data_IF_939800311240
#
_entry.id   IF_939800311240
#
_cell.length_a   1.000
_cell.length_b   1.000
_cell.length_c   1.000
_cell.angle_alpha   90.00
_cell.angle_beta   90.00
_cell.angle_gamma   90.00
#
_symmetry.space_group_name_H-M   'P 1'
#
loop_
_entity.id
_entity.type
_entity.pdbx_description
1 polymer ?
#
# COMPACT_ATOMS: atom_id res chain seq x y z
N UNK A 1 -16.92 -16.52 -20.98
CA UNK A 1 -17.76 -15.49 -20.14
C UNK A 1 -17.74 -14.51 -20.57
N UNK A 2 -18.67 -13.62 -20.71
CA UNK A 2 -18.38 -12.16 -20.57
C UNK A 2 -17.37 -11.49 -20.08
N UNK A 3 -16.45 -10.52 -20.59
CA UNK A 3 -15.87 -9.56 -19.94
C UNK A 3 -16.60 -8.76 -19.08
N UNK A 4 -15.71 -8.28 -17.85
CA UNK A 4 -16.43 -8.28 -16.82
C UNK A 4 -16.23 -6.41 -17.42
N UNK A 5 -17.20 -5.49 -16.96
CA UNK A 5 -17.03 -4.05 -17.56
C UNK A 5 -17.24 -3.22 -16.18
N UNK A 6 -16.65 -2.09 -16.08
CA UNK A 6 -17.12 -0.91 -14.73
C UNK A 6 -16.96 0.23 -15.31
N UNK A 7 -17.42 1.30 -14.34
CA UNK A 7 -17.18 2.93 -15.09
C UNK A 7 -15.22 2.99 -14.51
N UNK A 8 -15.31 3.02 -13.29
CA UNK A 8 -13.48 3.48 -12.73
C UNK A 8 -13.60 1.80 -12.41
N UNK A 9 -11.97 1.79 -12.46
CA UNK A 9 -11.05 0.89 -11.83
C UNK A 9 -10.49 1.62 -10.78
N UNK A 10 -9.87 0.99 -9.64
CA UNK A 10 -8.59 1.96 -8.74
C UNK A 10 -7.99 0.68 -8.55
N UNK A 11 -6.71 0.42 -8.89
CA UNK A 11 -5.56 -0.37 -8.63
C UNK A 11 -4.95 -0.01 -7.41
N UNK A 12 -4.81 -0.75 -6.34
CA UNK A 12 -4.47 -0.63 -5.02
C UNK A 12 -5.28 -0.93 -3.82
N UNK A 13 -5.35 -1.11 -2.90
CA UNK A 13 -6.26 -1.04 -1.61
C UNK A 13 -6.09 -0.78 -0.57
N UNK A 14 -4.82 0.04 -0.60
CA UNK A 14 -3.58 0.84 -0.08
C UNK A 14 -4.54 2.24 0.21
N UNK A 15 -4.51 3.39 1.15
CA UNK A 15 -4.35 4.76 1.53
C UNK A 15 -5.13 5.21 0.43
N UNK A 16 -4.07 4.98 -0.40
CA UNK A 16 -4.61 6.33 -1.46
C UNK A 16 -5.96 5.25 -2.39
N UNK A 17 -6.39 4.10 -2.73
CA UNK A 17 -6.93 3.49 -2.85
C UNK A 17 -8.84 3.81 -2.22
N UNK A 18 -8.88 3.77 -0.89
CA UNK A 18 -10.08 3.83 -0.14
C UNK A 18 -9.89 5.15 -0.10
N UNK A 19 -8.96 6.21 -0.19
CA UNK A 19 -9.29 7.55 0.05
C UNK A 19 -10.34 7.75 -1.27
N UNK A 20 -9.78 7.47 -2.53
CA UNK A 20 -10.52 7.09 -3.27
C UNK A 20 -11.94 6.40 -3.72
N UNK A 21 -11.86 5.81 -3.35
CA UNK A 21 -13.12 4.68 -3.03
C UNK A 21 -14.05 5.73 -2.31
N UNK A 22 -13.77 6.02 -1.19
CA UNK A 22 -14.86 6.94 -0.81
C UNK A 22 -15.27 8.15 -1.11
N UNK A 23 -14.59 9.12 -1.91
CA UNK A 23 -14.95 10.10 -2.68
C UNK A 23 -15.92 9.66 -4.50
N UNK A 24 -14.85 8.35 -4.93
CA UNK A 24 -16.06 8.25 -5.88
C UNK A 24 -17.69 7.30 -5.36
N UNK A 25 -17.46 7.06 -4.46
CA UNK A 25 -18.79 6.63 -3.76
C UNK A 25 -19.86 7.66 -3.13
N UNK A 26 -19.40 9.31 -2.79
CA UNK A 26 -19.73 10.25 -2.44
C UNK A 26 -20.28 10.70 -3.87
N UNK A 27 -19.55 10.76 -4.70
CA UNK A 27 -20.01 11.47 -6.30
C UNK A 27 -21.29 10.38 -6.68
N UNK A 28 -21.57 9.29 -6.21
CA UNK A 28 -21.89 8.36 -7.20
C UNK A 28 -21.39 7.80 -8.08
N UNK A 29 -20.30 7.87 -8.42
CA UNK A 29 -19.24 6.81 -9.77
C UNK A 29 -18.91 5.52 -8.80
N UNK A 30 -20.31 4.63 -10.11
CA UNK A 30 -19.74 3.24 -9.86
C UNK A 30 -18.19 2.74 -9.86
N UNK A 31 -17.67 2.27 -9.12
CA UNK A 31 -16.09 1.67 -9.13
C UNK A 31 -16.04 0.41 -8.38
N UNK A 32 -14.63 0.02 -9.01
CA UNK A 32 -14.02 -1.49 -8.20
C UNK A 32 -12.57 -1.18 -7.60
N UNK A 33 -12.55 -1.67 -6.52
CA UNK A 33 -10.75 -1.42 -6.04
C UNK A 33 -10.48 -2.65 -5.88
N UNK A 34 -9.05 -3.07 -6.96
CA UNK A 34 -8.50 -4.39 -6.77
C UNK A 34 -7.12 -3.98 -5.85
N UNK A 35 -7.15 -5.08 -5.04
CA UNK A 35 -5.74 -5.28 -3.97
C UNK A 35 -4.89 -6.63 -4.61
N UNK A 36 -4.03 -6.66 -4.82
CA UNK A 36 -3.25 -7.98 -5.43
C UNK A 36 -3.13 -9.09 -4.08
N UNK A 37 -3.23 -8.51 -2.78
CA UNK A 37 -3.28 -9.38 -1.38
C UNK A 37 -4.45 -8.75 -0.50
N UNK A 38 -4.02 -8.56 0.80
CA UNK A 38 -5.00 -7.97 1.81
C UNK A 38 -4.53 -6.49 1.57
N UNK A 39 -5.99 -5.54 2.20
CA UNK A 39 -5.96 -4.47 2.76
C UNK A 39 -5.28 -4.07 3.34
N UNK A 40 -4.34 -2.73 2.68
CA UNK A 40 -3.09 -2.39 3.00
C UNK A 40 -1.86 -3.21 3.77
N UNK A 41 -1.62 -3.98 2.75
CA UNK A 41 -0.72 -5.52 3.19
C UNK A 41 0.48 -4.87 3.46
N UNK A 42 1.04 -3.91 2.31
CA UNK A 42 2.52 -3.67 2.94
C UNK A 42 2.92 -2.71 4.37
N UNK A 43 1.55 -2.48 4.89
CA UNK A 43 1.51 -2.20 6.22
C UNK A 43 2.08 -3.02 7.26
N UNK A 44 1.71 -4.46 6.74
CA UNK A 44 1.70 -5.55 7.60
C UNK A 44 2.80 -6.38 7.36
N UNK A 45 3.77 -6.48 6.37
CA UNK A 45 4.40 -7.69 5.59
C UNK A 45 5.72 -7.06 5.02
N UNK A 46 5.92 -6.07 4.88
CA UNK A 46 6.86 -5.19 4.34
C UNK A 46 7.71 -3.87 4.92
N UNK A 47 7.00 -3.95 6.37
CA UNK A 47 7.74 -3.14 7.22
C UNK A 47 8.39 -3.90 8.49
N UNK A 48 9.13 -2.86 9.12
CA UNK A 48 9.69 -3.27 10.57
C UNK A 48 8.45 -3.08 11.75
N UNK A 49 8.99 -4.05 12.69
CA UNK A 49 8.46 -4.61 14.17
C UNK A 49 7.71 -3.16 14.58
N UNK A 50 8.86 -2.52 15.27
CA UNK A 50 8.46 -0.91 15.76
C UNK A 50 8.32 -0.12 15.06
N UNK A 51 8.10 -0.06 13.35
CA UNK A 51 7.14 1.04 12.64
C UNK A 51 6.00 1.72 13.35
N UNK A 52 6.16 2.77 13.43
CA UNK A 52 5.16 3.97 14.15
C UNK A 52 4.70 5.06 13.10
N UNK A 53 3.78 5.02 13.11
CA UNK A 53 3.09 6.84 11.85
C UNK A 53 4.27 7.96 11.81
N UNK A 54 4.70 8.67 10.84
CA UNK A 54 5.49 9.68 11.20
C UNK A 54 5.22 11.10 11.89
N UNK A 55 3.72 10.79 11.95
CA UNK A 55 2.44 12.08 12.36
C UNK A 55 2.09 11.41 13.94
N UNK A 56 1.74 12.21 14.41
CA UNK A 56 0.23 11.30 15.79
C UNK A 56 -0.86 11.41 14.92
N UNK A 57 -1.92 10.47 16.15
CA UNK A 57 -3.14 10.22 15.07
C UNK A 57 -3.87 11.16 15.08
N UNK A 58 -3.95 12.40 15.45
CA UNK A 58 -5.01 13.46 14.77
C UNK A 58 -4.72 13.74 13.61
N UNK A 59 -3.09 13.67 13.11
CA UNK A 59 -3.16 14.07 11.69
C UNK A 59 -2.87 12.99 10.66
N UNK A 60 -2.80 12.02 10.90
CA UNK A 60 -2.33 10.62 9.64
C UNK A 60 -3.70 10.01 9.63
N UNK A 61 -4.79 10.52 10.44
CA UNK A 61 -6.50 9.55 10.44
C UNK A 61 -6.76 10.62 8.67
N UNK A 62 -8.10 9.38 8.57
CA UNK A 62 -8.83 10.23 6.97
C UNK A 62 -9.55 10.75 8.03
N UNK A 63 -10.69 12.15 7.34
CA UNK A 63 -11.45 13.00 8.13
C UNK A 63 -11.96 12.34 8.72
N UNK A 64 -13.04 11.13 7.88
CA UNK A 64 -14.54 10.44 8.27
C UNK A 64 -13.89 9.32 9.88
N UNK A 65 -12.70 9.14 10.16
CA UNK A 65 -12.59 8.01 11.15
C UNK A 65 -11.34 8.27 12.07
N UNK A 66 -11.42 8.40 13.16
CA UNK A 66 -9.91 8.68 14.19
C UNK A 66 -9.86 6.67 14.21
N UNK A 67 -8.33 6.65 15.07
CA UNK A 67 -7.96 5.52 14.67
C UNK A 67 -8.76 5.10 16.27
N UNK A 68 -9.27 3.69 16.48
CA UNK A 68 -9.58 3.58 17.53
C UNK A 68 -8.82 3.66 18.64
N UNK A 69 -9.13 3.20 19.75
CA UNK A 69 -8.38 3.06 20.82
C UNK A 69 -7.07 3.90 21.26
N UNK A 70 -6.75 4.76 21.03
CA UNK A 70 -5.23 5.69 21.06
C UNK A 70 -5.98 7.34 21.16
N UNK A 71 -4.84 8.13 21.79
CA UNK A 71 -5.20 9.08 22.06
C UNK A 71 -4.89 10.17 20.89
N UNK A 72 -5.18 11.06 20.20
CA UNK A 72 -4.92 12.62 19.32
C UNK A 72 -3.73 12.44 19.11
N UNK A 73 -2.54 12.19 19.97
CA UNK A 73 -0.80 12.72 19.79
C UNK A 73 -0.28 11.04 19.79
N UNK A 74 -1.00 10.47 19.82
CA UNK A 74 -0.04 8.87 19.60
C UNK A 74 0.03 8.63 18.43
N UNK A 75 1.80 7.77 18.45
CA UNK A 75 2.46 7.31 17.19
C UNK A 75 1.67 6.31 16.91
N UNK A 76 1.16 5.93 15.77
CA UNK A 76 0.50 4.67 15.75
C UNK A 76 1.21 3.46 14.85
N UNK A 77 1.17 1.88 15.46
CA UNK A 77 1.98 1.05 14.79
C UNK A 77 1.19 1.00 13.85
N UNK A 78 2.27 0.17 13.08
CA UNK A 78 1.82 -0.91 11.81
C UNK A 78 0.46 -1.27 11.57
N UNK A 79 0.54 -2.29 12.71
CA UNK A 79 -0.69 -3.03 12.31
C UNK A 79 -1.96 -2.48 13.08
N UNK A 80 -2.07 -1.42 13.84
CA UNK A 80 -3.19 -0.68 13.74
C UNK A 80 -3.32 0.67 12.58
N UNK A 81 -2.41 0.71 12.07
CA UNK A 81 -2.56 1.30 10.79
C UNK A 81 -3.18 0.32 9.72
N UNK A 82 -3.23 -0.77 9.78
CA UNK A 82 -3.42 -1.80 8.69
C UNK A 82 -5.17 -1.95 9.29
N UNK A 83 -5.32 -2.08 10.58
CA UNK A 83 -6.24 -2.36 10.76
C UNK A 83 -7.03 -1.25 10.73
N UNK A 84 -6.93 0.19 10.96
CA UNK A 84 -7.23 1.10 10.41
C UNK A 84 -8.18 1.12 9.07
N UNK A 85 -7.37 1.14 8.41
CA UNK A 85 -7.69 0.85 7.13
C UNK A 85 -8.96 -0.14 6.68
N UNK A 86 -8.71 -1.08 6.97
CA UNK A 86 -9.66 -2.60 6.92
C UNK A 86 -11.04 -2.16 7.53
N UNK A 87 -10.71 -1.38 8.54
CA UNK A 87 -12.21 -1.00 9.35
C UNK A 87 -12.64 0.03 8.30
N UNK A 88 -11.96 1.00 7.68
CA UNK A 88 -12.30 2.13 6.80
C UNK A 88 -13.25 2.08 5.67
N UNK A 89 -12.21 0.81 5.27
CA UNK A 89 -13.15 0.36 4.17
C UNK A 89 -14.26 -0.68 4.22
N UNK A 90 -14.97 -1.08 5.52
CA UNK A 90 -15.96 -1.72 6.09
C UNK A 90 -16.82 -0.84 5.98
N UNK A 91 -16.35 0.41 6.47
CA UNK A 91 -17.48 1.78 7.09
C UNK A 91 -18.00 2.16 5.88
N UNK A 92 -17.40 3.02 4.92
CA UNK A 92 -17.03 2.64 3.63
C UNK A 92 -18.00 1.90 2.33
N UNK A 93 -18.33 0.57 3.20
CA UNK A 93 -18.45 -0.42 2.25
C UNK A 93 -18.01 -0.31 1.18
N UNK A 94 -16.61 -0.47 0.64
CA UNK A 94 -15.81 -0.51 -0.58
C UNK A 94 -15.38 -1.24 -1.32
N UNK A 95 -16.21 -1.07 -2.40
CA UNK A 95 -16.24 -2.30 -3.66
C UNK A 95 -14.81 -2.42 -3.83
N UNK A 96 -14.17 -3.40 -2.81
CA UNK A 96 -12.54 -3.98 -2.97
C UNK A 96 -12.92 -5.10 -3.48
N UNK A 97 -11.98 -5.69 -4.24
CA UNK A 97 -11.57 -7.63 -4.65
C UNK A 97 -9.75 -7.47 -3.83
N UNK A 98 -9.54 -8.24 -3.23
CA UNK A 98 -8.46 -8.32 -2.33
C UNK A 98 -8.21 -9.78 -3.14
N UNK A 99 -6.94 -10.17 -3.24
CA UNK A 99 -6.09 -11.11 -3.87
C UNK A 99 -6.08 -11.30 -5.40
N UNK A 100 -6.43 -10.28 -6.28
CA UNK A 100 -6.46 -9.37 -7.65
C UNK A 100 -5.83 -8.84 -7.99
N UNK A 101 -4.14 -9.08 -8.63
CA UNK A 101 -3.19 -8.77 -9.22
C UNK A 101 -3.60 -7.92 -10.68
N UNK A 102 -3.53 -6.30 -11.24
CA UNK A 102 -3.00 -5.96 -11.82
C UNK A 102 -2.03 -6.23 -12.61
N UNK A 103 -2.03 -6.54 -13.47
CA UNK A 103 -0.60 -6.93 -14.32
C UNK A 103 -0.63 -5.86 -15.98
N UNK A 104 -1.83 -5.74 -16.09
CA UNK A 104 -1.54 -4.85 -17.02
C UNK A 104 -2.30 -3.92 -17.22
N UNK A 105 -2.37 -2.81 -18.14
CA UNK A 105 -3.47 -1.55 -17.86
C UNK A 105 -3.02 -0.92 -19.38
N UNK A 106 -4.06 -0.98 -20.54
CA UNK A 106 -3.44 -0.82 -21.98
C UNK A 106 -4.70 -0.09 -22.50
N UNK A 107 -4.73 1.03 -22.90
CA UNK A 107 -6.07 1.88 -23.82
C UNK A 107 -6.13 0.88 -24.82
N UNK A 108 -7.89 0.53 -25.00
CA UNK A 108 -8.66 0.03 -25.70
C UNK A 108 -8.78 0.59 -27.23
N UNK A 109 -8.39 -0.07 -28.24
CA UNK A 109 -7.84 0.21 -30.13
C UNK A 109 -9.21 0.43 -30.43
N UNK A 110 -9.46 1.58 -30.98
CA UNK A 110 -10.77 1.77 -31.61
C UNK A 110 -11.89 2.32 -30.64
N UNK A 111 -12.27 2.26 -29.73
CA UNK A 111 -12.92 2.44 -28.48
C UNK A 111 -12.51 3.38 -27.38
N UNK A 112 -13.10 4.56 -26.68
CA UNK A 112 -12.80 4.40 -25.24
C UNK A 112 -12.40 3.88 -24.43
N UNK A 113 -11.72 3.44 -23.17
CA UNK A 113 -11.41 2.89 -21.94
C UNK A 113 -10.06 2.33 -22.48
N UNK A 114 -10.40 1.21 -21.20
CA UNK A 114 -8.73 0.26 -20.83
C UNK A 114 -9.30 -1.03 -20.97
N UNK A 115 -8.35 -1.59 -21.16
CA UNK A 115 -8.49 -2.93 -21.34
C UNK A 115 -7.20 -3.65 -19.74
N UNK A 116 -7.66 -3.91 -18.92
CA UNK A 116 -6.69 -4.58 -17.59
C UNK A 116 -7.11 -6.10 -17.47
N UNK A 117 -5.35 -6.16 -17.76
CA UNK A 117 -5.18 -8.16 -17.72
C UNK A 117 -4.78 -8.14 -15.99
N UNK A 118 -5.92 -8.98 -15.31
CA UNK A 118 -5.41 -9.43 -14.07
C UNK A 118 -5.16 -11.35 -13.69
N UNK A 119 -4.72 -11.13 -12.53
CA UNK A 119 -4.79 -12.83 -11.75
C UNK A 119 -6.03 -13.39 -11.90
N UNK A 120 -7.05 -12.82 -12.28
CA UNK A 120 -8.61 -13.37 -12.23
C UNK A 120 -9.41 -13.15 -13.29
N UNK A 121 -8.51 -12.91 -14.49
CA UNK A 121 -9.37 -12.82 -15.91
C UNK A 121 -8.84 -11.48 -16.46
N UNK A 122 -9.85 -11.29 -17.26
CA UNK A 122 -9.50 -9.42 -17.72
C UNK A 122 -11.03 -9.05 -17.57
N UNK A 123 -10.98 -7.27 -16.99
CA UNK A 123 -11.72 -6.58 -16.86
C UNK A 123 -11.74 -5.10 -18.16
N UNK A 124 -12.60 -4.73 -18.32
CA UNK A 124 -12.76 -3.46 -19.28
C UNK A 124 -13.29 -2.31 -17.87
N UNK A 125 -12.64 -1.10 -18.17
CA UNK A 125 -13.02 0.20 -17.27
C UNK A 125 -13.10 1.36 -18.69
N UNK A 126 -14.08 2.23 -18.10
CA UNK A 126 -13.55 3.81 -18.58
C UNK A 126 -12.29 4.43 -18.19
N UNK A 127 -12.60 4.34 -16.77
CA UNK A 127 -11.29 5.35 -16.24
C UNK A 127 -10.64 3.99 -15.40
N UNK A 128 -9.56 4.63 -15.07
CA UNK A 128 -8.44 4.03 -14.02
C UNK A 128 -7.69 4.79 -13.28
N UNK A 129 -7.81 4.71 -11.76
CA UNK A 129 -7.20 5.63 -10.85
C UNK A 129 -5.87 4.45 -10.36
N UNK A 130 -4.49 4.80 -11.04
CA UNK A 130 -3.07 4.13 -10.35
C UNK A 130 -3.16 4.90 -8.65
N UNK A 131 -3.64 4.18 -7.66
CA UNK A 131 -3.20 3.91 -6.32
C UNK A 131 -2.16 2.71 -6.07
N UNK A 132 -1.49 2.64 -6.69
CA UNK A 132 -0.43 1.52 -5.85
C UNK A 132 0.64 1.81 -5.26
N UNK A 133 0.68 3.29 -5.02
CA UNK A 133 1.77 3.67 -4.14
C UNK A 133 3.36 3.91 -4.83
N UNK A 134 3.94 4.39 -3.85
CA UNK A 134 5.53 4.64 -4.79
C UNK A 134 6.43 3.96 -3.72
N UNK A 135 6.65 3.02 -3.27
CA UNK A 135 7.79 2.78 -2.39
C UNK A 135 8.30 1.20 -2.59
N UNK A 136 7.51 0.53 -3.25
CA UNK A 136 7.79 -0.84 -3.74
C UNK A 136 8.87 -1.63 -4.41
N UNK A 137 9.39 -0.86 -4.92
CA UNK A 137 10.87 -1.09 -5.67
C UNK A 137 11.99 -0.69 -4.50
N UNK A 138 12.74 -1.58 -3.91
CA UNK A 138 14.03 -1.00 -3.80
C UNK A 138 15.06 -1.00 -4.09
N UNK A 139 15.72 0.48 -4.25
CA UNK A 139 16.63 0.81 -4.57
C UNK A 139 17.88 0.94 -3.95
N UNK A 140 19.08 -0.11 -3.90
CA UNK A 140 20.22 -0.34 -3.71
C UNK A 140 21.40 -0.11 -4.43
N UNK A 141 21.80 1.22 -3.65
CA UNK A 141 22.95 2.20 -4.59
C UNK A 141 24.19 1.08 -4.45
N UNK A 142 24.85 1.02 -5.89
CA UNK A 142 26.37 -0.39 -6.14
C UNK A 142 27.46 0.47 -5.26
N UNK A 143 27.38 1.32 -3.69
CA UNK A 143 28.26 1.95 -3.11
C UNK A 143 29.18 0.22 -2.35
N UNK A 144 28.47 -0.51 -2.10
CA UNK A 144 29.07 -1.46 -1.54
C UNK A 144 28.71 -2.85 -2.41
N UNK A 145 29.67 -3.44 -2.68
CA UNK A 145 29.63 -4.75 -3.48
C UNK A 145 29.44 -5.72 -2.81
N UNK A 146 28.29 -6.64 -3.59
CA UNK A 146 27.40 -7.34 -2.58
C UNK A 146 28.24 -8.79 -1.80
N UNK A 147 29.55 -8.92 -2.59
CA UNK A 147 30.97 -10.09 -2.30
C UNK A 147 31.76 -9.21 -0.67
N UNK A 148 31.59 -7.72 -0.42
CA UNK A 148 32.38 -7.19 0.63
C UNK A 148 32.06 -7.62 1.90
N UNK A 149 31.42 -8.64 2.28
CA UNK A 149 31.63 -9.89 3.56
C UNK A 149 30.59 -9.62 4.73
N UNK A 150 30.14 -8.30 4.79
CA UNK A 150 29.31 -8.12 6.01
C UNK A 150 27.48 -8.12 5.14
N UNK A 151 27.16 -8.57 5.90
CA UNK A 151 25.73 -8.90 5.53
C UNK A 151 24.94 -7.23 5.40
N UNK A 152 24.02 -7.46 4.12
CA UNK A 152 23.34 -6.36 3.20
C UNK A 152 22.02 -6.49 3.34
N UNK A 153 21.06 -5.79 3.86
CA UNK A 153 19.64 -5.96 3.44
C UNK A 153 19.12 -4.26 3.10
N UNK A 154 18.15 -4.20 2.64
CA UNK A 154 17.46 -3.12 2.17
C UNK A 154 16.30 -3.08 3.45
N UNK A 155 15.85 -2.00 3.94
CA UNK A 155 14.90 -1.14 4.86
C UNK A 155 13.42 -1.74 4.85
N UNK A 156 13.10 -2.08 2.98
CA UNK A 156 12.13 -3.31 2.73
C UNK A 156 11.91 -4.84 3.62
N UNK A 157 13.17 -5.49 3.59
CA UNK A 157 13.46 -6.66 3.70
C UNK A 157 13.34 -6.73 6.01
N UNK A 158 13.77 -5.80 6.23
CA UNK A 158 14.63 -5.39 7.69
C UNK A 158 13.13 -5.81 8.65
N UNK A 159 12.71 -6.46 9.56
CA UNK A 159 11.87 -6.69 10.23
C UNK A 159 12.32 -6.26 11.96
N UNK A 160 13.74 -6.80 12.13
CA UNK A 160 13.88 -6.75 13.68
C UNK A 160 15.34 -6.86 13.76
N UNK A 161 15.74 -6.22 14.90
CA UNK A 161 17.36 -6.61 14.99
C UNK A 161 17.85 -7.89 15.04
N UNK A 162 16.93 -8.90 15.25
CA UNK A 162 17.49 -10.91 15.71
C UNK A 162 17.59 -11.08 14.11
N UNK A 163 17.24 -10.07 13.37
CA UNK A 163 17.65 -10.71 11.87
C UNK A 163 18.83 -10.29 11.18
N UNK A 164 19.67 -9.84 12.67
CA UNK A 164 21.55 -9.30 12.23
C UNK A 164 22.16 -9.78 13.03
N UNK A 165 23.02 -10.08 12.22
CA UNK A 165 24.34 -11.06 12.98
C UNK A 165 24.53 -10.03 14.41
N UNK A 166 25.62 -10.78 15.28
CA UNK A 166 25.93 -9.93 16.13
C UNK A 166 26.78 -9.21 15.96
N UNK A 167 27.19 -7.89 16.49
CA UNK A 167 28.48 -6.99 15.67
C UNK A 167 28.23 -5.54 15.11
N UNK A 168 28.84 -5.07 14.96
CA UNK A 168 28.33 -3.41 14.63
C UNK A 168 27.45 -3.06 13.41
N UNK A 169 26.57 -2.64 13.37
CA UNK A 169 25.78 -1.52 12.24
C UNK A 169 25.27 -0.87 11.63
N UNK A 170 25.93 -0.52 10.25
CA UNK A 170 25.57 0.56 9.52
C UNK A 170 24.91 0.87 8.73
N UNK A 171 23.92 2.13 9.40
CA UNK A 171 22.73 2.62 8.30
C UNK A 171 22.71 3.50 6.89
N UNK A 172 22.98 3.32 5.90
CA UNK A 172 23.02 4.14 4.51
C UNK A 172 21.78 4.77 4.64
N UNK A 173 21.54 6.14 4.77
CA UNK A 173 20.68 7.37 4.45
C UNK A 173 19.78 7.55 5.65
N UNK A 174 19.62 8.70 5.76
CA UNK A 174 18.77 9.10 6.79
C UNK A 174 17.54 9.90 6.43
N UNK A 175 16.63 9.07 5.53
CA UNK A 175 15.89 8.83 5.87
C UNK A 175 14.48 8.55 6.92
N UNK A 176 13.35 8.85 7.00
CA UNK A 176 12.52 8.46 7.79
C UNK A 176 12.90 6.87 8.08
N UNK A 177 12.80 6.17 7.34
CA UNK A 177 13.29 4.19 7.43
C UNK A 177 14.40 4.48 8.44
N UNK A 178 15.66 5.34 7.49
CA UNK A 178 16.79 4.92 8.25
C UNK A 178 17.06 5.03 9.44
N UNK A 179 16.36 6.76 9.69
CA UNK A 179 16.04 7.22 11.27
C UNK A 179 15.13 6.18 12.40
N UNK A 180 14.46 5.73 12.02
CA UNK A 180 13.64 4.91 12.78
C UNK A 180 14.49 3.57 12.80
N UNK A 181 15.46 2.55 12.26
CA UNK A 181 16.03 1.57 11.99
C UNK A 181 16.80 1.50 12.91
N UNK A 182 18.27 2.61 12.92
CA UNK A 182 19.13 2.82 13.66
C UNK A 182 19.02 3.24 15.18
#
# INVERSE_FOLDING_TARGET
MPVETVDTLVVGGGQAGLAMSEHLSKCGVPHLVLERDRIAERWRSERWDSLVANGPAWHDRFPGMEFPNAGPDAFIGKEKVADYFVAYADMIAAPIRCGVEVRKVERLVGRPGFRIETSDGVIEARSVVAATGAFQHPVIPAVVPGDAGPMQIHSSAYRNPGQLPAGAVLVVGSGSSGVQIA
#
